data_IF_454477553087
#
_entry.id   IF_454477553087
#
_cell.length_a   1.000
_cell.length_b   1.000
_cell.length_c   1.000
_cell.angle_alpha   90.00
_cell.angle_beta   90.00
_cell.angle_gamma   90.00
#
_symmetry.space_group_name_H-M   'P 1'
#
loop_
_entity.id
_entity.type
_entity.pdbx_description
1 polymer ?
#
# COMPACT_ATOMS: atom_id res chain seq x y z
N UNK A 1 26.07 -10.14 -17.27
CA UNK A 1 25.78 -10.17 -18.67
C UNK A 1 25.00 -9.88 -18.92
N UNK A 2 23.93 -9.05 -19.63
CA UNK A 2 22.31 -9.55 -20.07
C UNK A 2 21.93 -10.85 -20.42
N UNK A 3 21.08 -11.90 -19.76
CA UNK A 3 20.70 -12.41 -20.58
C UNK A 3 20.04 -12.73 -21.79
N UNK A 4 19.62 -11.50 -22.06
CA UNK A 4 18.72 -11.17 -23.96
C UNK A 4 19.95 -10.80 -24.89
N UNK A 5 21.26 -10.89 -24.45
CA UNK A 5 22.33 -10.50 -25.36
C UNK A 5 22.61 -11.69 -26.05
N UNK A 6 22.78 -12.65 -25.68
CA UNK A 6 22.76 -14.31 -26.41
C UNK A 6 21.95 -14.44 -27.56
N UNK A 7 20.44 -13.80 -27.06
CA UNK A 7 19.50 -14.29 -27.87
C UNK A 7 19.44 -13.66 -29.40
N UNK A 8 19.92 -11.84 -28.98
CA UNK A 8 19.94 -10.94 -29.83
C UNK A 8 21.17 -11.37 -30.82
N UNK A 9 22.54 -11.65 -29.99
CA UNK A 9 23.40 -11.89 -31.14
C UNK A 9 23.32 -13.24 -31.93
N UNK A 10 22.34 -14.43 -31.42
CA UNK A 10 22.01 -15.71 -32.29
C UNK A 10 21.27 -14.91 -33.93
N UNK A 11 20.15 -14.02 -33.02
CA UNK A 11 19.59 -14.07 -34.49
C UNK A 11 20.32 -12.85 -35.31
N UNK A 12 21.12 -12.07 -34.79
CA UNK A 12 21.80 -10.93 -35.74
C UNK A 12 22.66 -11.95 -36.50
N UNK A 13 23.72 -12.75 -35.99
CA UNK A 13 24.36 -14.17 -36.89
C UNK A 13 23.41 -14.25 -37.81
N UNK A 14 22.15 -15.09 -37.72
CA UNK A 14 21.62 -15.81 -38.75
C UNK A 14 21.45 -14.81 -39.47
N UNK A 15 20.39 -13.59 -39.26
CA UNK A 15 20.38 -12.44 -39.87
C UNK A 15 21.60 -12.29 -41.30
N UNK A 16 22.52 -12.16 -40.86
CA UNK A 16 23.57 -12.01 -41.38
C UNK A 16 24.16 -12.96 -42.53
N UNK A 17 23.71 -14.37 -41.74
CA UNK A 17 24.58 -15.79 -42.99
C UNK A 17 23.22 -15.52 -43.84
N UNK A 18 21.80 -15.32 -43.23
CA UNK A 18 21.38 -15.66 -44.79
C UNK A 18 21.18 -13.86 -46.29
N UNK A 19 22.03 -13.07 -45.04
CA UNK A 19 21.93 -11.68 -45.76
C UNK A 19 23.13 -11.82 -46.89
N UNK A 20 24.29 -12.32 -46.06
CA UNK A 20 25.36 -12.76 -47.09
C UNK A 20 25.20 -13.87 -48.04
N UNK A 21 24.07 -14.85 -47.67
CA UNK A 21 23.89 -15.80 -49.04
C UNK A 21 23.22 -15.52 -50.03
N UNK A 22 22.04 -14.08 -50.08
CA UNK A 22 21.54 -13.38 -50.52
C UNK A 22 22.21 -12.39 -52.20
N UNK A 23 23.71 -11.95 -50.87
CA UNK A 23 24.38 -11.31 -51.47
C UNK A 23 24.92 -12.10 -52.42
N UNK A 24 25.67 -12.94 -52.44
CA UNK A 24 26.51 -13.96 -52.85
C UNK A 24 25.75 -14.64 -54.41
N UNK A 25 23.87 -14.80 -54.49
CA UNK A 25 23.37 -14.60 -55.32
C UNK A 25 23.44 -13.36 -56.21
N UNK A 26 23.10 -12.44 -55.98
CA UNK A 26 23.22 -10.74 -56.55
C UNK A 26 24.83 -10.63 -56.81
N UNK A 27 25.83 -11.14 -56.37
CA UNK A 27 27.24 -10.63 -56.39
C UNK A 27 28.59 -11.48 -56.44
N UNK A 28 28.14 -12.89 -57.50
CA UNK A 28 29.12 -13.96 -57.36
C UNK A 28 30.44 -13.82 -57.71
N UNK A 29 30.92 -12.78 -58.17
CA UNK A 29 32.50 -12.23 -58.38
C UNK A 29 32.80 -10.97 -57.20
N UNK A 30 32.48 -10.94 -56.18
CA UNK A 30 32.55 -10.54 -55.23
C UNK A 30 32.48 -11.18 -54.17
N UNK A 31 31.63 -12.09 -54.01
CA UNK A 31 31.63 -13.11 -53.20
C UNK A 31 32.32 -13.74 -53.07
N UNK A 32 32.95 -14.44 -54.01
CA UNK A 32 34.24 -15.25 -54.50
C UNK A 32 35.53 -15.02 -54.20
N UNK A 33 35.99 -13.41 -54.21
CA UNK A 33 37.02 -12.81 -53.66
C UNK A 33 36.92 -12.68 -51.37
N UNK A 34 35.80 -12.60 -51.20
CA UNK A 34 35.29 -12.73 -50.15
C UNK A 34 35.33 -14.20 -49.23
N UNK A 35 35.26 -15.23 -50.05
CA UNK A 35 35.82 -16.71 -49.32
C UNK A 35 34.21 -16.84 -48.87
N UNK A 36 32.92 -16.58 -49.16
CA UNK A 36 31.62 -16.76 -49.05
C UNK A 36 31.03 -17.25 -49.91
N UNK A 37 30.75 -18.75 -49.63
CA UNK A 37 29.99 -19.57 -50.29
C UNK A 37 28.87 -20.02 -50.19
N UNK A 38 27.13 -19.93 -50.34
CA UNK A 38 25.94 -19.73 -49.77
C UNK A 38 25.54 -19.31 -48.47
N UNK A 39 25.99 -20.07 -47.44
CA UNK A 39 25.81 -19.68 -46.16
C UNK A 39 26.86 -19.48 -45.15
N UNK A 40 28.45 -20.13 -45.90
CA UNK A 40 29.30 -20.65 -45.56
C UNK A 40 30.61 -19.31 -45.91
N UNK A 41 31.38 -19.13 -44.59
CA UNK A 41 32.37 -18.16 -45.16
C UNK A 41 33.61 -19.04 -44.98
N UNK A 42 34.33 -19.04 -45.97
CA UNK A 42 35.39 -20.44 -45.75
C UNK A 42 36.49 -19.23 -44.82
N UNK A 43 36.75 -17.98 -45.31
CA UNK A 43 37.32 -17.04 -44.73
C UNK A 43 37.44 -16.83 -43.05
N UNK A 44 38.41 -16.94 -42.37
CA UNK A 44 37.93 -17.38 -40.83
C UNK A 44 38.13 -15.36 -40.20
N UNK A 45 38.58 -14.31 -41.12
CA UNK A 45 38.51 -13.34 -40.97
C UNK A 45 37.85 -12.64 -41.18
N UNK A 46 36.89 -13.04 -42.35
CA UNK A 46 35.36 -12.36 -42.48
C UNK A 46 34.18 -13.26 -41.72
N UNK A 47 34.71 -14.34 -41.21
CA UNK A 47 33.48 -14.92 -40.39
C UNK A 47 33.67 -14.42 -38.78
N UNK A 48 34.67 -13.83 -38.24
CA UNK A 48 35.02 -12.98 -37.46
C UNK A 48 34.64 -12.05 -37.43
N UNK A 49 34.76 -11.30 -38.54
CA UNK A 49 34.37 -9.96 -38.83
C UNK A 49 32.68 -9.84 -38.46
N UNK A 50 32.45 -11.28 -39.44
CA UNK A 50 30.16 -11.29 -39.08
C UNK A 50 29.84 -11.29 -37.52
N UNK A 51 30.97 -11.91 -36.82
CA UNK A 51 30.55 -12.42 -35.51
C UNK A 51 30.74 -10.84 -34.52
N UNK A 52 31.97 -10.11 -34.86
CA UNK A 52 32.03 -9.03 -34.17
C UNK A 52 30.77 -8.38 -34.25
N UNK A 53 30.70 -7.85 -35.47
CA UNK A 53 29.74 -6.94 -36.63
C UNK A 53 27.96 -7.63 -35.98
N UNK A 54 27.84 -8.42 -35.60
CA UNK A 54 26.60 -9.01 -34.94
C UNK A 54 26.81 -8.78 -33.70
N UNK A 55 27.63 -9.04 -32.82
CA UNK A 55 28.18 -8.59 -31.27
C UNK A 55 27.57 -7.39 -31.03
N UNK A 56 27.91 -6.41 -31.80
CA UNK A 56 28.05 -4.69 -32.03
C UNK A 56 26.43 -4.40 -32.45
N UNK A 57 25.61 -5.19 -33.45
CA UNK A 57 24.24 -5.02 -33.77
C UNK A 57 23.16 -5.49 -32.57
N UNK A 58 23.78 -6.75 -32.17
CA UNK A 58 23.11 -6.91 -30.54
C UNK A 58 23.12 -6.06 -29.38
N UNK A 59 24.07 -5.36 -29.77
CA UNK A 59 24.37 -4.71 -27.98
C UNK A 59 23.62 -3.44 -28.45
N UNK A 60 22.96 -2.67 -29.79
CA UNK A 60 22.46 -1.69 -30.07
C UNK A 60 20.64 -2.19 -30.36
N UNK A 61 21.12 -3.04 -30.62
CA UNK A 61 19.35 -3.20 -30.83
C UNK A 61 19.05 -4.11 -28.75
N UNK A 62 19.61 -4.52 -28.20
CA UNK A 62 19.55 -4.65 -26.29
C UNK A 62 19.15 -3.56 -26.37
N UNK A 63 19.95 -2.02 -26.53
CA UNK A 63 19.72 -0.72 -26.00
C UNK A 63 18.50 -0.22 -26.17
N UNK A 64 18.04 -0.74 -28.03
CA UNK A 64 16.91 0.19 -28.56
C UNK A 64 15.89 -0.49 -27.72
N UNK A 65 15.35 -1.88 -27.14
CA UNK A 65 14.52 -2.61 -26.97
C UNK A 65 14.15 -2.02 -25.43
N UNK A 66 15.99 -1.27 -25.11
CA UNK A 66 15.81 -0.87 -23.24
C UNK A 66 14.81 0.44 -23.53
N UNK A 67 14.73 1.32 -24.50
CA UNK A 67 14.19 2.35 -24.21
C UNK A 67 12.60 2.20 -25.13
N UNK A 68 12.05 1.42 -25.39
CA UNK A 68 11.05 1.43 -24.69
C UNK A 68 10.04 0.80 -23.70
N UNK A 69 10.22 0.01 -22.60
CA UNK A 69 9.86 0.59 -21.79
C UNK A 69 9.85 1.70 -21.01
N UNK A 70 11.11 2.34 -20.85
CA UNK A 70 10.95 3.60 -20.72
C UNK A 70 9.91 4.29 -20.65
N UNK A 71 10.26 4.79 -22.10
CA UNK A 71 9.02 5.40 -22.92
C UNK A 71 7.45 5.36 -22.24
N UNK A 72 7.17 3.81 -22.46
CA UNK A 72 5.80 2.74 -22.36
C UNK A 72 5.46 3.93 -20.39
N UNK A 73 6.57 3.54 -19.71
CA UNK A 73 6.77 3.39 -18.37
C UNK A 73 6.47 5.07 -17.97
N UNK A 74 6.95 6.14 -18.58
CA UNK A 74 6.89 7.21 -18.34
C UNK A 74 5.15 7.49 -19.16
N UNK A 75 4.53 7.61 -19.93
CA UNK A 75 3.47 7.30 -20.28
C UNK A 75 2.44 7.26 -18.99
N UNK A 76 2.82 5.62 -18.20
CA UNK A 76 2.21 5.59 -17.63
C UNK A 76 1.92 6.51 -16.54
N UNK A 77 3.72 6.72 -15.73
CA UNK A 77 3.34 7.84 -14.54
C UNK A 77 2.56 8.82 -15.45
N UNK A 78 2.54 9.20 -16.35
CA UNK A 78 1.58 10.39 -16.47
C UNK A 78 0.38 10.16 -16.27
N UNK A 79 -0.37 9.12 -16.77
CA UNK A 79 -1.50 8.78 -16.30
C UNK A 79 -2.04 8.18 -15.42
N UNK A 80 -1.05 7.38 -14.53
CA UNK A 80 -1.23 6.71 -13.34
C UNK A 80 -0.01 6.94 -12.13
N UNK A 81 0.33 7.99 -11.97
CA UNK A 81 1.45 8.07 -10.95
C UNK A 81 1.34 6.78 -9.53
N UNK A 82 2.41 6.11 -9.55
CA UNK A 82 2.91 5.39 -8.80
C UNK A 82 2.35 4.11 -9.11
N UNK A 83 1.71 3.70 -10.31
CA UNK A 83 1.86 2.24 -10.74
C UNK A 83 3.11 1.37 -11.02
N UNK A 84 3.87 2.12 -11.34
CA UNK A 84 5.31 1.32 -11.17
C UNK A 84 5.99 1.37 -10.13
N UNK A 85 5.46 2.48 -8.55
CA UNK A 85 6.11 2.03 -7.20
C UNK A 85 6.01 0.84 -6.78
N UNK A 86 6.88 0.16 -5.95
CA UNK A 86 7.12 -1.40 -5.68
C UNK A 86 5.55 -1.28 -4.16
N UNK A 87 4.74 -2.32 -4.01
CA UNK A 87 4.24 -2.80 -3.35
C UNK A 87 4.46 -2.74 -2.10
N UNK A 88 4.17 -1.36 -1.03
CA UNK A 88 4.50 -1.31 0.29
C UNK A 88 4.25 -2.57 1.14
N UNK A 89 4.84 -2.73 2.53
CA UNK A 89 4.43 -4.01 2.86
C UNK A 89 3.22 -3.26 4.31
N UNK A 90 1.79 -3.94 3.95
CA UNK A 90 0.96 -3.39 4.71
C UNK A 90 0.50 -4.50 6.38
N UNK A 91 0.01 -3.73 7.25
CA UNK A 91 -0.45 -4.40 8.23
C UNK A 91 -1.92 -4.12 9.02
N UNK A 92 -2.59 -4.58 9.37
CA UNK A 92 -3.67 -4.24 10.61
C UNK A 92 -2.96 -4.37 12.29
N UNK A 93 -3.23 -3.10 12.95
CA UNK A 93 -2.43 -3.60 14.46
C UNK A 93 -3.49 -2.96 15.20
N UNK A 94 -3.30 -3.95 16.77
CA UNK A 94 -4.42 -3.19 17.48
C UNK A 94 -2.89 -2.46 18.76
N UNK A 95 -4.02 -1.63 19.12
CA UNK A 95 -3.34 -0.48 20.27
C UNK A 95 -3.45 -1.50 21.65
N UNK A 96 -3.23 -1.28 22.78
CA UNK A 96 -3.38 -1.79 23.86
C UNK A 96 -2.59 -0.79 24.80
N UNK A 97 -3.65 -0.33 25.18
CA UNK A 97 -3.44 0.91 26.03
C UNK A 97 -3.56 0.45 27.29
N UNK A 98 -3.55 1.25 28.61
CA UNK A 98 -3.78 1.12 30.01
C UNK A 98 -4.76 0.83 30.69
N UNK A 99 -5.23 0.09 31.18
CA UNK A 99 -6.53 -0.33 31.74
C UNK A 99 -7.41 0.97 32.82
N UNK A 100 -6.33 1.39 33.54
CA UNK A 100 -6.07 2.47 34.85
C UNK A 100 -6.22 4.00 33.78
N UNK A 101 -6.01 3.80 32.39
CA UNK A 101 -5.55 5.23 32.23
C UNK A 101 -7.39 6.08 32.20
N UNK A 102 -7.70 6.84 32.91
CA UNK A 102 -9.26 7.05 33.03
C UNK A 102 -9.30 8.59 31.90
N UNK A 103 -7.98 9.08 30.91
CA UNK A 103 -7.98 10.24 30.32
C UNK A 103 -8.92 9.84 28.94
N UNK A 104 -8.76 8.36 28.93
CA UNK A 104 -9.59 7.77 27.72
C UNK A 104 -10.97 7.61 27.55
N UNK A 105 -11.57 8.45 28.84
CA UNK A 105 -12.99 8.89 28.97
C UNK A 105 -13.23 9.84 27.72
N UNK A 106 -12.30 10.88 27.23
CA UNK A 106 -12.63 11.95 25.89
C UNK A 106 -12.22 11.11 25.26
N UNK A 107 -11.78 10.34 24.92
CA UNK A 107 -11.54 9.71 23.46
C UNK A 107 -10.29 10.33 22.86
N UNK A 108 -9.16 10.05 23.59
CA UNK A 108 -7.91 10.95 22.25
C UNK A 108 -7.53 10.41 21.33
N UNK A 109 -7.12 11.22 20.69
CA UNK A 109 -6.67 10.77 18.81
C UNK A 109 -5.20 10.29 18.46
N UNK A 110 -5.33 9.65 18.08
CA UNK A 110 -4.28 8.79 17.25
C UNK A 110 -4.22 9.34 15.99
N UNK A 111 -3.18 9.98 15.78
CA UNK A 111 -3.47 10.47 14.31
C UNK A 111 -2.80 10.10 13.24
N UNK A 112 -3.73 10.39 11.92
CA UNK A 112 -3.13 9.56 10.46
C UNK A 112 -1.93 9.90 10.41
N UNK A 113 -1.17 8.80 10.27
CA UNK A 113 0.60 9.31 9.91
C UNK A 113 1.48 9.12 11.12
N UNK A 114 0.96 8.75 12.30
CA UNK A 114 1.54 8.15 12.98
C UNK A 114 2.75 7.15 13.23
N UNK A 115 3.98 7.39 13.49
CA UNK A 115 5.04 6.60 13.31
C UNK A 115 4.87 5.38 14.38
N UNK A 116 4.92 4.36 13.85
CA UNK A 116 5.03 2.63 14.91
C UNK A 116 6.67 2.53 13.92
N UNK A 117 7.45 1.59 15.22
CA UNK A 117 8.68 1.06 15.12
C UNK A 117 8.56 -0.11 15.30
N UNK A 118 8.99 -1.07 14.47
CA UNK A 118 8.93 -2.40 14.68
C UNK A 118 9.79 -2.76 15.93
N UNK A 119 10.13 -4.17 16.48
CA UNK A 119 11.13 -4.60 17.26
C UNK A 119 12.31 -4.85 16.49
N UNK A 120 13.71 -4.72 16.96
CA UNK A 120 14.41 -4.71 16.05
C UNK A 120 14.82 -6.29 15.52
N UNK A 121 15.35 -6.90 14.39
CA UNK A 121 15.03 -7.67 13.84
C UNK A 121 16.79 -8.85 14.09
N UNK A 122 16.53 -9.65 14.40
CA UNK A 122 18.31 -9.95 14.78
C UNK A 122 18.71 -10.36 13.53
N UNK A 123 19.92 -9.08 13.77
CA UNK A 123 21.05 -9.69 12.30
C UNK A 123 20.71 -8.59 11.31
N UNK A 124 19.75 -7.57 11.64
CA UNK A 124 19.41 -6.25 10.94
C UNK A 124 19.85 -5.16 11.80
N UNK A 125 19.88 -3.79 11.18
CA UNK A 125 20.59 -2.59 11.69
C UNK A 125 19.32 -1.52 12.00
N UNK A 126 18.08 -2.42 10.75
CA UNK A 126 17.39 -0.90 10.56
C UNK A 126 16.01 -1.43 11.09
N UNK A 127 15.70 -0.68 11.29
CA UNK A 127 14.02 -0.88 12.29
C UNK A 127 12.82 -0.96 10.74
N UNK A 128 12.07 -1.76 11.15
CA UNK A 128 10.82 -1.44 9.88
C UNK A 128 9.85 -0.35 10.23
N UNK A 129 9.92 1.04 9.98
CA UNK A 129 9.18 1.57 10.17
C UNK A 129 7.84 1.81 9.85
N UNK A 130 6.45 2.09 10.19
CA UNK A 130 5.27 2.13 9.57
C UNK A 130 4.72 3.39 10.49
N UNK A 131 2.93 3.67 9.42
CA UNK A 131 2.90 4.83 9.28
C UNK A 131 0.74 4.61 9.24
N UNK A 132 0.59 4.94 10.40
CA UNK A 132 -0.82 4.89 10.63
C UNK A 132 -1.56 5.30 9.07
N UNK A 133 -2.89 4.33 8.43
CA UNK A 133 -3.56 5.38 7.61
C UNK A 133 -4.79 6.07 7.87
N UNK A 134 -5.25 5.84 9.22
CA UNK A 134 -6.43 6.83 9.83
C UNK A 134 -6.09 7.04 10.82
N UNK A 135 -6.89 8.31 10.93
CA UNK A 135 -6.71 8.83 12.90
C UNK A 135 -7.55 7.73 13.45
N UNK A 136 -7.77 7.21 14.30
CA UNK A 136 -8.49 5.98 15.98
C UNK A 136 -8.11 7.00 16.74
N UNK A 137 -9.16 7.20 17.47
CA UNK A 137 -9.68 7.16 19.10
C UNK A 137 -9.00 5.98 19.41
N UNK A 138 -8.74 6.18 20.64
CA UNK A 138 -8.91 5.18 22.06
C UNK A 138 -9.88 5.01 23.13
N UNK A 139 -10.63 4.25 23.09
CA UNK A 139 -11.36 4.38 24.04
C UNK A 139 -10.74 3.36 25.38
N UNK A 140 -11.62 3.87 26.57
CA UNK A 140 -11.42 2.65 27.74
C UNK A 140 -12.36 1.61 27.43
N UNK A 141 -12.40 0.63 26.68
CA UNK A 141 -12.88 -0.41 26.39
C UNK A 141 -12.33 -1.88 26.08
N UNK A 142 -12.74 -2.91 26.78
CA UNK A 142 -12.51 -4.14 26.68
C UNK A 142 -13.69 -5.03 25.66
N UNK A 143 -13.36 -6.22 25.12
CA UNK A 143 -14.57 -6.52 24.83
C UNK A 143 -14.20 -8.22 25.52
N UNK A 144 -15.50 -8.27 26.23
CA UNK A 144 -15.58 -9.27 26.95
C UNK A 144 -16.10 -10.62 26.62
N UNK A 145 -17.09 -10.55 25.20
CA UNK A 145 -17.88 -11.69 24.57
C UNK A 145 -18.03 -11.28 23.34
N UNK A 146 -17.67 -11.70 22.21
CA UNK A 146 -18.56 -11.58 20.94
C UNK A 146 -18.84 -12.80 20.07
N UNK A 147 -20.04 -13.03 20.26
CA UNK A 147 -20.95 -14.00 19.37
C UNK A 147 -21.85 -13.97 18.34
N UNK A 148 -22.15 -14.93 17.43
CA UNK A 148 -23.31 -14.70 16.34
C UNK A 148 -24.09 -15.60 17.15
N UNK A 149 -25.52 -15.34 16.85
CA UNK A 149 -26.71 -15.90 16.79
C UNK A 149 -27.63 -15.73 15.49
N UNK A 150 -28.22 -16.76 15.38
CA UNK A 150 -29.59 -16.92 14.31
C UNK A 150 -31.46 -16.94 15.24
N UNK A 151 -30.85 -17.05 16.36
CA UNK A 151 -32.01 -17.35 16.83
C UNK A 151 -31.80 -16.58 18.79
N UNK A 152 -32.16 -15.30 18.95
CA UNK A 152 -32.11 -14.88 20.53
C UNK A 152 -33.51 -14.81 20.99
N UNK A 153 -33.92 -16.09 21.87
CA UNK A 153 -35.60 -15.15 22.20
C UNK A 153 -35.19 -14.77 23.69
N UNK A 154 -34.17 -13.94 24.39
CA UNK A 154 -33.98 -13.11 25.35
C UNK A 154 -33.85 -11.95 24.44
N UNK A 155 -33.82 -11.53 24.07
CA UNK A 155 -33.78 -10.17 22.78
C UNK A 155 -34.90 -9.59 22.64
N UNK A 156 -35.89 -8.79 22.90
CA UNK A 156 -36.29 -7.86 22.85
C UNK A 156 -36.56 -7.77 21.40
N UNK A 157 -36.91 -8.47 20.49
CA UNK A 157 -36.80 -8.68 18.71
C UNK A 157 -38.02 -8.67 18.20
N UNK A 158 -38.90 -8.78 19.01
CA UNK A 158 -40.44 -9.06 18.60
C UNK A 158 -41.25 -7.30 18.25
N UNK A 159 -40.47 -6.96 19.90
CA UNK A 159 -40.91 -5.14 19.62
C UNK A 159 -40.05 -4.57 18.45
N UNK A 160 -39.14 -5.05 17.92
CA UNK A 160 -38.14 -4.29 16.83
C UNK A 160 -39.05 -3.64 15.54
N UNK A 161 -39.49 -2.59 14.90
CA UNK A 161 -40.35 -2.57 13.94
C UNK A 161 -40.18 -3.56 12.32
N UNK A 162 -38.89 -3.64 12.67
CA UNK A 162 -38.77 -4.63 10.98
C UNK A 162 -38.29 -5.87 11.75
N UNK A 163 -38.90 -6.77 13.17
CA UNK A 163 -38.91 -7.90 13.63
C UNK A 163 -38.71 -9.01 12.43
N UNK A 164 -39.66 -9.21 11.77
CA UNK A 164 -39.40 -10.17 10.55
C UNK A 164 -38.42 -10.14 9.67
N UNK A 165 -37.51 -9.04 9.38
CA UNK A 165 -36.66 -9.04 8.55
C UNK A 165 -35.27 -9.73 9.03
N UNK A 166 -35.26 -9.63 10.53
CA UNK A 166 -34.13 -9.95 11.31
C UNK A 166 -34.07 -11.25 11.19
N UNK A 167 -32.99 -12.11 10.93
CA UNK A 167 -32.61 -13.65 10.35
C UNK A 167 -31.13 -13.98 11.44
N UNK A 168 -30.64 -12.95 12.04
CA UNK A 168 -29.60 -13.47 12.87
C UNK A 168 -28.68 -11.97 13.16
N UNK A 169 -27.85 -12.19 14.05
CA UNK A 169 -26.83 -10.63 14.57
C UNK A 169 -25.99 -10.96 15.07
N UNK A 170 -24.99 -10.22 15.57
CA UNK A 170 -23.40 -10.41 16.63
C UNK A 170 -23.85 -9.51 17.57
N UNK A 171 -23.81 -10.26 19.16
CA UNK A 171 -24.13 -9.77 20.30
C UNK A 171 -22.59 -9.22 20.44
N UNK A 172 -22.11 -8.43 21.25
CA UNK A 172 -20.94 -8.48 21.67
C UNK A 172 -20.91 -7.87 23.14
N UNK A 173 -20.21 -7.91 24.00
CA UNK A 173 -20.33 -7.35 25.50
C UNK A 173 -19.14 -6.60 25.60
N UNK A 174 -19.05 -5.13 25.89
CA UNK A 174 -18.16 -4.78 25.95
C UNK A 174 -17.95 -4.27 27.79
N UNK A 175 -17.05 -3.54 27.90
CA UNK A 175 -17.06 -3.64 29.36
C UNK A 175 -16.17 -1.90 29.63
N UNK A 176 -16.06 -1.17 30.43
CA UNK A 176 -15.49 0.28 30.45
C UNK A 176 -13.91 -0.29 31.28
N UNK A 177 -13.15 0.17 31.31
CA UNK A 177 -11.97 0.21 32.08
C UNK A 177 -11.56 1.40 32.81
N UNK A 178 -10.69 1.43 33.88
CA UNK A 178 -9.98 2.84 34.95
C UNK A 178 -11.60 3.05 35.59
N UNK A 179 -12.36 2.23 36.25
CA UNK A 179 -13.40 2.02 37.10
C UNK A 179 -14.79 3.25 36.73
N UNK A 180 -14.73 3.79 35.21
CA UNK A 180 -15.59 4.66 34.61
C UNK A 180 -16.80 3.80 34.26
N UNK A 181 -18.14 4.43 34.10
CA UNK A 181 -19.21 3.69 33.40
C UNK A 181 -19.50 4.58 32.01
N UNK A 182 -20.06 3.64 31.15
CA UNK A 182 -20.41 4.32 30.07
C UNK A 182 -21.35 5.71 30.20
N UNK A 183 -21.66 6.38 30.88
CA UNK A 183 -22.05 7.40 30.96
C UNK A 183 -21.18 8.29 30.87
N UNK A 184 -20.09 8.12 31.57
CA UNK A 184 -19.05 8.96 31.60
C UNK A 184 -18.31 9.14 30.20
N UNK A 185 -18.05 8.07 29.48
CA UNK A 185 -17.29 7.89 28.22
C UNK A 185 -18.19 9.33 27.05
N UNK A 186 -17.34 9.83 26.15
CA UNK A 186 -17.89 10.54 24.97
C UNK A 186 -17.66 9.29 23.86
N UNK A 187 -17.79 8.84 24.02
CA UNK A 187 -17.84 7.56 23.07
C UNK A 187 -19.16 8.10 22.16
N UNK A 188 -19.11 8.11 20.35
CA UNK A 188 -20.35 8.56 19.50
C UNK A 188 -20.03 7.68 18.41
N UNK A 189 -18.56 7.38 18.16
CA UNK A 189 -18.27 6.41 16.42
C UNK A 189 -17.05 5.10 17.10
N UNK A 190 -17.69 4.09 17.53
CA UNK A 190 -17.17 3.20 17.88
C UNK A 190 -16.39 2.27 16.42
N UNK A 191 -15.22 2.20 16.02
CA UNK A 191 -14.80 1.24 14.91
C UNK A 191 -14.17 -0.08 15.60
N UNK A 192 -14.90 -1.16 15.02
CA UNK A 192 -14.01 -2.33 15.06
C UNK A 192 -13.66 -2.70 13.64
N UNK A 193 -12.52 -3.77 14.19
CA UNK A 193 -12.14 -4.63 13.02
C UNK A 193 -12.28 -6.08 13.02
N UNK A 194 -13.15 -6.46 12.34
CA UNK A 194 -13.32 -8.05 11.82
C UNK A 194 -12.40 -8.60 11.88
N UNK A 195 -11.75 -9.61 12.44
CA UNK A 195 -10.52 -10.43 12.81
C UNK A 195 -11.09 -11.78 13.01
N UNK A 196 -9.81 -12.96 13.00
CA UNK A 196 -9.95 -14.25 12.97
C UNK A 196 -9.81 -14.90 12.10
N UNK A 197 -10.17 -16.22 11.18
CA UNK A 197 -10.45 -16.41 10.27
C UNK A 197 -10.98 -15.62 9.24
N UNK A 198 -10.40 -15.30 7.96
CA UNK A 198 -10.42 -14.97 7.12
C UNK A 198 -11.54 -14.84 6.07
N UNK A 199 -12.15 -15.85 6.19
CA UNK A 199 -13.79 -16.80 5.68
C UNK A 199 -14.94 -16.17 6.47
N UNK A 200 -14.44 -16.21 7.78
CA UNK A 200 -15.52 -15.71 8.90
C UNK A 200 -15.00 -13.89 8.94
N UNK A 201 -14.71 -13.36 9.00
CA UNK A 201 -14.19 -12.37 8.55
C UNK A 201 -14.95 -11.77 7.52
N UNK A 202 -14.89 -12.01 6.63
CA UNK A 202 -15.49 -11.32 5.16
C UNK A 202 -17.08 -11.86 5.18
N UNK A 203 -17.82 -13.01 6.15
CA UNK A 203 -19.11 -12.94 5.98
C UNK A 203 -19.66 -12.37 6.96
N UNK A 204 -19.47 -12.06 7.99
CA UNK A 204 -19.51 -11.16 9.29
C UNK A 204 -19.43 -9.85 8.62
N UNK A 205 -18.58 -9.14 7.78
CA UNK A 205 -18.65 -8.06 7.10
C UNK A 205 -19.73 -7.89 6.28
N UNK A 206 -19.45 -8.89 5.37
CA UNK A 206 -21.13 -9.05 4.32
C UNK A 206 -22.48 -9.00 5.17
N UNK A 207 -22.99 -9.98 6.32
CA UNK A 207 -23.88 -9.42 7.06
C UNK A 207 -23.76 -8.47 7.99
N UNK A 208 -23.29 -7.41 8.36
CA UNK A 208 -23.12 -6.38 9.13
C UNK A 208 -23.61 -4.87 7.94
N UNK A 209 -22.78 -4.88 6.49
CA UNK A 209 -23.20 -3.73 5.85
C UNK A 209 -23.60 -4.05 4.77
N UNK A 210 -23.78 -5.24 4.30
CA UNK A 210 -24.57 -5.82 3.29
C UNK A 210 -26.32 -5.19 3.38
N UNK A 211 -27.01 -5.19 4.44
CA UNK A 211 -28.27 -4.84 4.50
C UNK A 211 -28.63 -4.84 6.39
N UNK A 212 -28.17 -3.40 6.53
CA UNK A 212 -28.03 -3.66 8.31
C UNK A 212 -29.34 -3.09 8.70
N UNK A 213 -29.94 -3.65 9.64
CA UNK A 213 -31.46 -3.67 10.35
C UNK A 213 -31.37 -2.78 11.52
N UNK A 214 -29.78 -2.57 12.18
CA UNK A 214 -30.07 -1.16 13.40
C UNK A 214 -29.44 -1.88 14.20
N UNK A 215 -28.87 -0.86 15.31
CA UNK A 215 -27.92 -1.51 16.53
C UNK A 215 -29.01 -1.65 17.74
N UNK A 216 -29.06 -2.80 18.84
CA UNK A 216 -29.61 -2.11 20.06
C UNK A 216 -28.63 -2.60 20.84
N UNK A 217 -28.51 -1.54 21.81
CA UNK A 217 -27.63 -1.52 22.93
C UNK A 217 -28.46 -1.47 24.46
N UNK A 218 -27.61 -2.69 25.66
CA UNK A 218 -28.52 -2.66 26.73
C UNK A 218 -27.66 -2.56 27.48
N UNK A 219 -28.14 -2.41 28.58
CA UNK A 219 -27.39 -1.92 29.60
C UNK A 219 -26.91 -3.39 31.12
N UNK A 220 -25.92 -3.65 31.03
CA UNK A 220 -25.55 -4.67 31.95
C UNK A 220 -24.88 -4.52 33.08
N UNK A 221 -25.60 -5.45 34.16
CA UNK A 221 -24.84 -5.49 35.60
C UNK A 221 -23.59 -6.15 35.42
N UNK A 222 -22.86 -6.11 36.57
CA UNK A 222 -21.90 -6.93 36.88
C UNK A 222 -22.64 -8.41 37.25
N UNK A 223 -22.34 -9.07 36.31
CA UNK A 223 -23.50 -10.80 36.46
C UNK A 223 -23.45 -10.81 34.86
N UNK A 224 -24.03 -10.05 34.29
CA UNK A 224 -24.81 -9.67 32.83
C UNK A 224 -26.15 -9.51 32.75
N UNK A 225 -26.96 -9.79 34.10
CA UNK A 225 -28.00 -8.71 34.59
C UNK A 225 -28.60 -7.47 33.80
N UNK A 226 -29.66 -8.16 32.65
CA UNK A 226 -30.08 -6.22 32.76
C UNK A 226 -30.21 -5.49 33.25
N UNK A 227 -29.62 -4.29 33.70
CA UNK A 227 -30.29 -2.70 34.47
C UNK A 227 -30.03 -1.88 33.61
N UNK A 228 -31.55 -2.10 32.94
CA UNK A 228 -32.50 -1.35 31.91
C UNK A 228 -33.03 -1.56 31.04
N UNK A 229 -33.85 -0.36 30.24
CA UNK A 229 -34.04 -0.93 29.25
C UNK A 229 -32.91 -0.71 28.06
N UNK A 230 -33.30 -1.64 26.98
CA UNK A 230 -32.32 -1.52 25.53
C UNK A 230 -33.23 -0.41 24.88
N UNK A 231 -32.08 0.33 24.44
CA UNK A 231 -32.23 1.47 23.42
C UNK A 231 -31.89 0.89 22.03
N UNK A 232 -32.11 1.70 20.73
CA UNK A 232 -32.29 1.03 19.23
C UNK A 232 -31.54 2.51 18.89
N UNK A 233 -30.62 2.08 17.86
CA UNK A 233 -30.18 3.00 16.60
C UNK A 233 -30.25 2.38 15.54
N UNK A 234 -30.90 3.73 14.92
CA UNK A 234 -31.50 3.30 12.71
C UNK A 234 -30.04 2.72 12.29
N UNK A 235 -30.25 1.60 11.17
CA UNK A 235 -29.28 0.90 10.24
C UNK A 235 -28.38 1.76 9.61
N UNK A 236 -28.56 3.21 9.79
CA UNK A 236 -27.90 4.17 9.02
C UNK A 236 -26.57 4.40 10.45
N UNK A 237 -26.62 4.08 11.65
CA UNK A 237 -25.66 4.06 12.53
C UNK A 237 -24.72 3.03 12.25
N UNK A 238 -24.63 2.11 11.44
CA UNK A 238 -22.94 1.23 10.68
C UNK A 238 -22.87 1.28 9.61
N UNK A 239 -21.79 1.93 9.19
CA UNK A 239 -21.37 2.55 7.98
C UNK A 239 -19.73 1.99 7.96
N UNK A 240 -19.36 1.75 6.30
CA UNK A 240 -18.05 1.13 6.18
C UNK A 240 -17.38 2.33 6.87
N UNK A 241 -16.15 1.54 6.18
CA UNK A 241 -14.20 1.85 6.64
C UNK A 241 -13.31 1.72 5.74
N UNK A 242 -12.66 2.59 5.85
CA UNK A 242 -11.44 2.04 4.49
C UNK A 242 -11.70 2.64 3.47
N UNK A 243 -12.61 3.47 2.92
CA UNK A 243 -12.78 3.73 1.41
C UNK A 243 -12.32 4.92 0.74
N UNK A 244 -12.21 5.94 2.11
CA UNK A 244 -12.28 7.47 2.17
C UNK A 244 -10.36 8.10 2.12
N UNK A 245 -10.23 8.66 1.43
CA UNK A 245 -8.70 9.07 0.73
C UNK A 245 -7.66 9.67 2.03
N UNK A 246 -8.51 9.71 3.20
CA UNK A 246 -8.30 10.26 4.89
C UNK A 246 -8.26 8.93 5.19
N UNK A 247 -8.54 7.47 4.17
CA UNK A 247 -8.25 6.49 5.09
C UNK A 247 -7.39 5.03 4.38
N UNK A 248 -6.63 5.71 3.22
CA UNK A 248 -5.95 5.17 2.05
C UNK A 248 -4.81 5.05 2.90
N UNK A 249 -4.10 4.10 2.37
CA UNK A 249 -2.92 3.27 2.76
C UNK A 249 -1.70 3.48 1.56
N UNK A 250 -1.75 3.72 0.52
CA UNK A 250 -1.12 3.99 -0.77
C UNK A 250 -1.34 5.66 -0.76
N UNK A 251 -0.61 6.46 -1.47
CA UNK A 251 -0.62 7.92 -1.31
C UNK A 251 -1.77 7.87 -2.60
N UNK A 252 -2.35 9.32 -2.37
CA UNK A 252 -3.54 9.80 -2.94
C UNK A 252 -2.87 10.64 -4.35
N UNK A 253 -3.24 10.07 -5.27
CA UNK A 253 -2.89 11.28 -6.58
C UNK A 253 -4.00 12.39 -6.65
N UNK A 254 -3.54 13.58 -7.16
CA UNK A 254 -4.60 14.89 -7.39
C UNK A 254 -5.23 13.98 -8.76
N UNK A 255 -4.89 13.15 -9.77
CA UNK A 255 -5.25 13.24 -11.04
C UNK A 255 -5.81 11.83 -11.33
N UNK A 256 -5.64 11.01 -9.83
CA UNK A 256 -6.06 9.48 -10.08
C UNK A 256 -7.15 9.44 -9.79
N UNK A 257 -8.23 8.74 -10.70
CA UNK A 257 -9.59 8.07 -10.25
C UNK A 257 -9.22 7.36 -9.11
N UNK A 258 -10.05 7.41 -7.33
CA UNK A 258 -9.78 6.99 -6.47
C UNK A 258 -9.93 5.16 -6.96
N UNK A 259 -11.07 4.53 -7.80
CA UNK A 259 -11.32 3.60 -7.78
C UNK A 259 -9.79 2.35 -8.18
N UNK A 260 -8.62 3.28 -8.69
CA UNK A 260 -7.71 2.44 -9.13
C UNK A 260 -7.07 2.36 -7.90
N UNK A 261 -7.21 3.73 -7.55
CA UNK A 261 -6.11 2.63 -5.26
C UNK A 261 -6.96 1.80 -4.96
N UNK A 262 -8.04 1.93 -4.65
CA UNK A 262 -8.90 0.98 -3.82
C UNK A 262 -8.76 -0.41 -4.73
N UNK A 263 -8.86 -0.66 -5.44
CA UNK A 263 -8.54 -1.53 -6.64
C UNK A 263 -6.89 -2.37 -5.96
N UNK A 264 -6.13 -1.42 -6.06
CA UNK A 264 -4.72 -2.34 -5.78
C UNK A 264 -4.57 -1.95 -4.07
N UNK A 265 -5.10 -1.11 -3.41
CA UNK A 265 -4.84 -1.85 -2.28
C UNK A 265 -5.95 -2.95 -1.43
N UNK A 266 -7.14 -3.34 -2.77
CA UNK A 266 -7.78 -4.82 -2.19
C UNK A 266 -7.17 -6.45 -2.37
N UNK A 267 -6.32 -5.61 -3.46
CA UNK A 267 -5.83 -7.10 -4.16
C UNK A 267 -4.36 -7.33 -3.49
N UNK A 268 -3.73 -6.12 -3.04
CA UNK A 268 -2.35 -5.83 -2.10
C UNK A 268 -2.80 -6.81 -0.24
N UNK A 269 -3.80 -5.76 0.26
CA UNK A 269 -3.94 -6.10 1.41
C UNK A 269 -5.75 -6.21 1.49
N UNK A 270 -6.49 -7.30 1.19
CA UNK A 270 -7.99 -7.38 1.60
C UNK A 270 -8.35 -6.46 2.87
N UNK A 271 -7.12 -7.35 3.89
CA UNK A 271 -7.74 -6.90 5.35
C UNK A 271 -7.84 -5.68 5.88
N UNK A 272 -7.47 -4.46 5.52
CA UNK A 272 -7.88 -2.98 5.51
C UNK A 272 -9.48 -2.46 5.40
N UNK A 273 -10.20 -3.67 4.50
CA UNK A 273 -11.22 -3.17 4.18
C UNK A 273 -12.65 -3.87 5.17
N UNK A 274 -11.96 -5.07 6.27
CA UNK A 274 -12.84 -5.62 7.37
C UNK A 274 -12.69 -5.18 8.45
N UNK A 275 -13.57 -3.18 8.19
CA UNK A 275 -13.70 -2.73 8.62
C UNK A 275 -15.10 -2.00 9.53
N UNK A 276 -15.70 -1.80 10.32
CA UNK A 276 -17.35 -1.31 10.40
C UNK A 276 -16.94 0.15 11.33
N UNK A 277 -18.30 0.62 11.30
CA UNK A 277 -18.27 1.70 12.55
C UNK A 277 -19.87 1.74 12.79
N UNK A 278 -19.52 1.99 14.27
CA UNK A 278 -21.07 1.80 14.81
C UNK A 278 -21.15 3.56 15.41
N UNK A 279 -21.93 4.27 14.66
CA UNK A 279 -22.07 5.97 14.74
C UNK A 279 -23.70 6.38 16.38
N UNK A 280 -23.48 7.14 16.61
CA UNK A 280 -24.22 7.89 17.33
C UNK A 280 -24.83 7.40 18.37
N UNK A 281 -23.38 6.65 19.04
CA UNK A 281 -23.82 5.95 20.36
C UNK A 281 -24.05 6.93 21.53
N UNK A 282 -23.44 8.17 21.23
CA UNK A 282 -23.14 9.20 22.35
C UNK A 282 -24.99 9.71 22.76
N UNK A 283 -26.13 9.39 21.82
CA UNK A 283 -27.02 9.89 21.66
C UNK A 283 -28.17 8.59 22.50
N UNK A 284 -27.16 7.45 23.44
CA UNK A 284 -27.33 6.34 24.34
C UNK A 284 -26.83 6.37 25.33
N UNK A 285 -25.74 6.42 25.42
CA UNK A 285 -24.32 5.72 26.28
C UNK A 285 -24.88 6.73 27.85
N UNK A 286 -24.93 8.03 27.50
CA UNK A 286 -25.48 9.18 28.79
C UNK A 286 -26.40 8.50 29.98
N UNK A 287 -27.24 7.80 29.48
CA UNK A 287 -28.28 7.28 30.08
C UNK A 287 -27.95 5.91 31.04
N UNK A 288 -27.07 5.32 30.78
CA UNK A 288 -26.75 4.08 31.11
C UNK A 288 -25.62 3.94 32.10
N UNK A 289 -25.82 4.35 33.13
CA UNK A 289 -24.70 4.33 34.46
C UNK A 289 -24.20 2.97 34.33
N UNK A 290 -23.89 2.31 33.87
CA UNK A 290 -23.02 0.97 33.70
C UNK A 290 -21.95 0.77 33.82
N UNK A 291 -21.18 0.05 34.01
CA UNK A 291 -20.00 -0.90 33.80
C UNK A 291 -19.27 -1.81 32.26
N UNK A 292 -20.95 -2.43 32.35
CA UNK A 292 -20.78 -2.86 31.11
C UNK A 292 -22.13 -2.90 30.04
N UNK A 293 -21.77 -3.26 28.72
CA UNK A 293 -23.05 -3.19 28.02
C UNK A 293 -23.16 -4.12 26.84
N UNK A 294 -24.20 -4.49 26.46
CA UNK A 294 -23.80 -5.74 25.71
C UNK A 294 -24.60 -4.61 24.40
N UNK A 295 -23.60 -4.57 23.03
CA UNK A 295 -24.18 -4.46 21.66
C UNK A 295 -24.58 -5.18 20.50
N UNK A 296 -26.02 -5.24 20.05
CA UNK A 296 -26.47 -6.42 19.33
C UNK A 296 -26.61 -5.62 18.33
N UNK A 297 -25.93 -5.92 17.06
CA UNK A 297 -26.29 -5.57 15.41
C UNK A 297 -26.79 -6.33 14.78
N UNK A 298 -28.27 -6.28 14.46
CA UNK A 298 -29.21 -6.95 13.34
C UNK A 298 -28.99 -7.06 12.44
N UNK A 299 -29.08 -8.01 12.03
CA UNK A 299 -28.84 -8.49 9.99
C UNK A 299 -29.88 -9.11 9.73
N UNK A 300 -30.09 -8.74 8.21
CA UNK A 300 -31.23 -9.36 7.37
C UNK A 300 -30.84 -10.71 7.04
N UNK A 301 -30.31 -11.13 7.05
CA UNK A 301 -29.55 -12.23 6.72
C UNK A 301 -28.57 -12.91 7.93
N UNK A 302 -29.13 -14.12 7.61
CA UNK A 302 -28.25 -14.91 8.66
C UNK A 302 -27.58 -16.02 8.48
N UNK A 303 -26.42 -16.52 8.68
CA UNK A 303 -25.88 -17.71 8.16
C UNK A 303 -25.58 -18.50 9.89
N UNK A 304 -26.52 -19.70 10.16
CA UNK A 304 -26.36 -20.36 11.47
C UNK A 304 -24.65 -21.16 11.24
N UNK A 305 -24.13 -21.35 10.29
CA UNK A 305 -22.52 -21.95 10.29
C UNK A 305 -21.71 -21.00 11.23
N UNK A 306 -22.05 -19.62 11.33
CA UNK A 306 -21.14 -18.63 11.89
C UNK A 306 -21.70 -18.49 13.47
N UNK A 307 -22.55 -19.36 13.94
CA UNK A 307 -23.18 -19.65 15.74
C UNK A 307 -21.53 -20.04 16.27
N UNK A 308 -21.15 -21.48 15.17
CA UNK A 308 -19.79 -22.19 16.15
C UNK A 308 -18.19 -21.30 16.19
N UNK A 309 -17.92 -20.28 14.60
CA UNK A 309 -17.11 -19.90 14.48
C UNK A 309 -16.76 -18.83 15.16
N UNK A 310 -17.97 -17.62 15.47
CA UNK A 310 -17.29 -16.56 16.08
C UNK A 310 -17.40 -16.48 17.24
N UNK A 311 -16.12 -15.94 17.65
CA UNK A 311 -15.66 -15.77 18.92
C UNK A 311 -15.28 -13.79 19.58
N UNK A 312 -14.98 -13.88 20.57
CA UNK A 312 -14.23 -12.54 20.91
C UNK A 312 -12.74 -12.37 19.97
N UNK A 313 -12.54 -13.06 19.26
CA UNK A 313 -11.07 -12.79 18.44
C UNK A 313 -12.00 -12.34 17.29
N UNK A 314 -12.69 -12.79 17.05
CA UNK A 314 -13.35 -12.05 15.72
C UNK A 314 -13.72 -10.72 15.62
N UNK A 315 -13.99 -9.60 16.66
CA UNK A 315 -14.74 -8.62 16.95
C UNK A 315 -13.17 -8.02 17.66
N UNK A 316 -12.33 -6.94 17.12
CA UNK A 316 -11.14 -6.41 17.72
C UNK A 316 -11.41 -5.20 17.13
N UNK A 317 -11.16 -4.40 19.23
CA UNK A 317 -11.25 -3.11 19.24
C UNK A 317 -9.44 -2.57 19.37
N UNK A 318 -9.51 -1.18 18.94
CA UNK A 318 -8.73 -0.33 18.75
C UNK A 318 -7.45 -0.79 17.98
N UNK A 319 -7.80 -1.21 16.48
CA UNK A 319 -6.85 -1.56 15.23
C UNK A 319 -7.13 -0.34 14.53
N UNK A 320 -6.06 -0.22 13.57
CA UNK A 320 -5.76 0.37 12.48
C UNK A 320 -4.81 0.10 11.29
N UNK A 321 -5.22 -0.05 9.96
CA UNK A 321 -4.22 -0.45 9.14
C UNK A 321 -2.82 0.64 9.06
N UNK A 322 -1.77 -0.25 8.88
CA UNK A 322 -0.41 0.83 8.90
C UNK A 322 0.20 0.18 7.51
N UNK A 323 0.96 1.17 7.15
CA UNK A 323 1.53 1.30 5.86
C UNK A 323 3.26 1.18 5.97
N UNK A 324 4.33 0.52 5.25
CA UNK A 324 5.64 0.67 5.33
C UNK A 324 5.74 1.19 4.50
N UNK A 325 5.72 2.89 4.59
CA UNK A 325 5.62 3.73 3.78
C UNK A 325 5.78 5.30 4.46
N UNK A 326 7.01 5.45 4.03
CA UNK A 326 7.05 7.03 5.21
C UNK A 326 8.30 8.07 4.22
N UNK A 327 8.14 9.03 4.79
CA UNK A 327 8.96 10.56 4.23
C UNK A 327 10.73 10.46 4.95
N UNK A 328 11.66 10.46 3.59
CA UNK A 328 12.90 10.41 4.07
C UNK A 328 13.62 11.23 3.39
N UNK A 329 14.31 12.14 3.99
CA UNK A 329 14.84 12.71 3.01
C UNK A 329 16.13 12.32 2.63
N UNK A 330 16.45 12.17 0.93
CA UNK A 330 17.61 11.47 0.71
C UNK A 330 19.33 12.58 0.91
N UNK A 331 20.43 11.77 0.25
CA UNK A 331 21.51 12.66 0.68
C UNK A 331 21.50 13.41 -0.26
N UNK A 332 22.49 14.64 -0.22
CA UNK A 332 22.75 15.62 -1.52
C UNK A 332 23.32 14.50 -2.45
N UNK A 333 23.20 15.06 -3.59
CA UNK A 333 23.42 14.90 -5.23
C UNK A 333 24.72 15.45 -5.42
N UNK A 334 25.52 15.76 -5.62
CA UNK A 334 26.64 16.90 -6.51
C UNK A 334 25.78 16.74 -8.06
N UNK A 335 25.81 17.98 -8.76
CA UNK A 335 25.53 17.74 -9.85
C UNK A 335 26.83 18.33 -10.52
N UNK A 336 27.03 17.33 -11.61
CA UNK A 336 28.55 17.35 -12.54
C UNK A 336 28.12 17.65 -13.65
N UNK A 337 29.04 18.28 -14.62
CA UNK A 337 28.46 18.23 -16.13
C UNK A 337 28.94 17.15 -16.55
N UNK A 338 28.76 16.39 -17.66
CA UNK A 338 28.87 15.13 -18.34
C UNK A 338 28.16 14.13 -17.83
N UNK A 339 27.71 14.29 -16.73
CA UNK A 339 26.70 13.10 -16.19
C UNK A 339 24.82 13.71 -16.25
N UNK A 340 24.18 12.83 -17.07
CA UNK A 340 22.93 13.15 -17.03
C UNK A 340 21.90 12.43 -15.98
N UNK A 341 22.37 11.29 -15.34
CA UNK A 341 21.27 10.78 -14.89
C UNK A 341 22.15 10.34 -13.33
N UNK A 342 21.24 10.68 -12.70
CA UNK A 342 21.83 10.45 -11.09
C UNK A 342 21.00 8.97 -10.16
N UNK A 343 22.07 8.34 -9.45
CA UNK A 343 21.53 7.49 -8.74
C UNK A 343 20.42 7.81 -7.15
N UNK A 344 19.47 7.78 -7.00
CA UNK A 344 18.81 7.92 -5.73
C UNK A 344 18.98 7.40 -4.95
N UNK A 345 20.07 7.15 -3.76
CA UNK A 345 20.03 6.01 -2.52
C UNK A 345 19.86 6.36 -1.40
N UNK A 346 18.82 6.21 -0.96
CA UNK A 346 18.30 7.04 0.75
C UNK A 346 19.16 7.29 1.53
N UNK A 347 20.36 5.80 1.68
CA UNK A 347 21.02 5.70 3.38
C UNK A 347 21.85 5.49 2.23
N UNK A 348 23.34 5.50 1.63
CA UNK A 348 23.94 5.77 1.31
C UNK A 348 25.28 4.01 2.57
N UNK A 349 24.94 4.76 3.65
CA UNK A 349 25.46 3.23 4.73
C UNK A 349 24.74 2.08 4.88
N UNK A 350 23.64 2.34 3.93
CA UNK A 350 23.04 0.95 4.29
C UNK A 350 22.00 1.12 3.16
N UNK A 351 22.59 1.15 1.90
CA UNK A 351 21.70 1.23 0.84
C UNK A 351 20.44 -0.12 -0.10
N UNK A 352 20.74 -0.64 0.51
CA UNK A 352 20.00 -1.97 0.41
C UNK A 352 18.08 -1.90 1.21
N UNK A 353 18.91 -1.16 2.70
CA UNK A 353 17.55 -1.32 3.55
C UNK A 353 16.68 -0.72 3.65
N UNK A 354 16.26 0.37 2.24
CA UNK A 354 15.79 1.72 1.22
C UNK A 354 14.76 1.13 0.16
N UNK A 355 14.27 1.27 -0.10
CA UNK A 355 13.83 1.25 -1.62
C UNK A 355 12.79 3.02 -1.97
N UNK A 356 13.19 3.58 -2.88
CA UNK A 356 12.09 4.58 -2.96
C UNK A 356 11.01 4.85 -3.74
N UNK A 357 9.92 4.50 -3.02
CA UNK A 357 8.58 4.27 -3.29
C UNK A 357 8.05 5.62 -4.71
N UNK A 358 8.21 6.93 -3.95
CA UNK A 358 8.22 8.40 -4.88
C UNK A 358 8.92 9.45 -4.10
N UNK A 359 9.84 9.89 -5.45
CA UNK A 359 10.23 11.50 -5.46
C UNK A 359 8.82 12.57 -5.09
N UNK A 360 9.14 12.65 -3.90
CA UNK A 360 8.23 14.07 -3.67
C UNK A 360 8.29 15.21 -3.99
N UNK A 361 9.54 15.70 -3.71
CA UNK A 361 10.30 17.48 -3.91
C UNK A 361 11.77 16.62 -4.12
N UNK A 362 11.91 18.21 -5.17
CA UNK A 362 13.42 17.85 -5.56
C UNK A 362 13.49 19.71 -5.43
N UNK A 363 15.04 19.58 -4.86
CA UNK A 363 15.60 21.13 -4.33
C UNK A 363 16.63 21.24 -4.99
N UNK A 364 16.89 22.35 -5.71
CA UNK A 364 18.60 22.37 -5.90
C UNK A 364 19.49 23.39 -4.94
N UNK A 365 20.31 23.00 -5.08
CA UNK A 365 21.49 24.45 -4.01
C UNK A 365 22.25 25.13 -5.00
N UNK A 366 22.43 26.09 -5.52
CA UNK A 366 23.38 26.56 -6.26
C UNK A 366 24.64 27.28 -5.03
N UNK A 367 25.81 27.34 -5.50
CA UNK A 367 26.57 28.64 -4.72
C UNK A 367 25.84 29.88 -4.69
N UNK A 368 26.18 30.99 -3.54
CA UNK A 368 25.72 32.23 -3.71
C UNK A 368 25.84 32.77 -4.60
N UNK A 369 25.53 33.87 -5.30
CA UNK A 369 25.90 34.15 -6.56
C UNK A 369 26.73 35.57 -6.14
N UNK A 370 27.95 35.73 -6.76
CA UNK A 370 28.88 37.26 -6.56
C UNK A 370 27.76 38.54 -6.84
N UNK A 371 26.62 38.09 -7.62
CA UNK A 371 25.95 39.27 -8.12
C UNK A 371 24.45 39.86 -7.06
N UNK A 372 24.20 38.80 -6.10
CA UNK A 372 23.51 39.30 -5.30
C UNK A 372 23.63 39.18 -3.42
N UNK A 373 23.96 40.68 -3.21
CA UNK A 373 24.15 40.94 -1.80
C UNK A 373 23.78 39.91 -0.93
N UNK A 374 23.19 39.20 -1.14
CA UNK A 374 22.27 37.71 -0.04
C UNK A 374 23.41 36.58 0.05
N UNK A 375 23.85 36.32 1.09
CA UNK A 375 24.43 35.54 1.92
C UNK A 375 24.01 33.97 1.81
N UNK A 376 22.92 33.94 1.31
CA UNK A 376 21.92 32.76 1.06
C UNK A 376 22.04 32.06 -0.49
N UNK A 377 22.11 30.89 -0.20
CA UNK A 377 22.30 29.80 -1.22
C UNK A 377 21.09 30.29 -2.20
N UNK A 378 21.23 30.17 -3.42
CA UNK A 378 19.85 30.37 -4.29
C UNK A 378 19.37 29.01 -4.36
N UNK A 379 18.38 28.94 -4.15
CA UNK A 379 17.31 27.23 -3.98
C UNK A 379 16.73 27.83 -5.40
N UNK A 380 16.74 26.34 -6.47
CA UNK A 380 15.85 26.34 -7.25
C UNK A 380 14.90 24.96 -7.33
N UNK A 381 13.90 24.91 -6.71
CA UNK A 381 12.96 24.06 -7.38
C UNK A 381 12.73 23.21 -8.39
N UNK A 382 12.74 22.06 -8.54
CA UNK A 382 12.41 21.37 -9.89
C UNK A 382 11.32 20.41 -9.60
N UNK A 383 10.11 20.44 -10.66
CA UNK A 383 9.31 20.37 -11.05
C UNK A 383 9.34 19.12 -11.91
N UNK A 384 7.87 17.61 -11.41
CA UNK A 384 8.56 17.19 -12.23
C UNK A 384 7.77 17.03 -13.61
N UNK A 385 8.75 16.39 -14.49
CA UNK A 385 8.52 16.64 -16.40
C UNK A 385 6.49 16.56 -16.41
N UNK A 386 6.57 15.21 -15.92
CA UNK A 386 5.84 14.55 -16.55
C UNK A 386 4.33 15.02 -15.71
N UNK A 387 4.20 15.31 -14.57
CA UNK A 387 2.83 15.81 -13.67
C UNK A 387 2.51 16.95 -14.33
N UNK A 388 1.69 17.03 -15.55
CA UNK A 388 0.94 18.02 -16.13
C UNK A 388 0.27 18.35 -15.12
N UNK A 389 0.76 20.05 -14.79
CA UNK A 389 -0.36 21.21 -14.02
C UNK A 389 -1.02 21.42 -14.99
N UNK A 390 -2.08 21.06 -14.77
CA UNK A 390 -3.44 21.81 -15.62
C UNK A 390 -3.77 22.82 -15.43
N UNK A 391 -3.25 23.95 -15.74
CA UNK A 391 -3.58 25.23 -15.45
C UNK A 391 -2.56 25.85 -15.25
N UNK A 392 -0.98 25.60 -15.53
CA UNK A 392 0.29 26.67 -15.98
C UNK A 392 0.05 26.55 -17.16
N UNK A 393 0.04 27.85 -17.82
CA UNK A 393 0.39 27.74 -19.16
C UNK A 393 1.84 28.82 -19.51
N UNK A 394 2.57 28.11 -18.47
CA UNK A 394 4.26 28.96 -18.28
C UNK A 394 5.13 28.00 -18.17
N UNK A 395 6.09 27.82 -18.69
CA UNK A 395 7.40 27.02 -18.60
C UNK A 395 8.14 27.33 -17.31
N UNK A 396 8.04 26.22 -16.47
CA UNK A 396 9.17 26.34 -15.30
C UNK A 396 10.12 25.97 -16.01
N UNK A 397 11.57 26.76 -15.01
CA UNK A 397 12.61 26.76 -15.71
C UNK A 397 13.87 25.26 -15.28
N UNK A 398 13.10 24.74 -14.67
CA UNK A 398 14.12 23.47 -13.83
C UNK A 398 12.62 22.35 -13.70
N UNK A 399 12.98 20.97 -14.75
CA UNK A 399 12.49 19.79 -14.17
C UNK A 399 13.17 18.66 -13.78
N UNK A 400 12.60 17.76 -13.56
CA UNK A 400 12.99 16.54 -13.34
C UNK A 400 12.58 15.19 -14.17
N UNK A 401 13.28 14.12 -14.38
CA UNK A 401 12.57 12.93 -14.56
C UNK A 401 13.06 11.73 -13.30
N UNK A 402 12.24 10.47 -13.07
CA UNK A 402 12.59 9.23 -12.72
C UNK A 402 12.46 8.20 -13.37
N UNK A 403 13.07 7.40 -13.70
CA UNK A 403 13.23 6.25 -13.79
C UNK A 403 13.75 4.42 -13.18
N UNK A 404 12.79 3.66 -13.06
CA UNK A 404 13.34 2.63 -12.70
C UNK A 404 13.63 1.47 -12.54
N UNK A 405 14.72 0.96 -12.31
CA UNK A 405 15.26 0.26 -12.70
C UNK A 405 15.40 -1.26 -11.40
N UNK A 406 14.80 -2.78 -11.90
CA UNK A 406 15.04 -3.73 -11.37
C UNK A 406 16.10 -4.01 -10.80
N UNK A 407 16.45 -3.57 -9.45
CA UNK A 407 17.79 -3.91 -8.60
C UNK A 407 18.70 -5.27 -9.30
N UNK A 408 19.67 -4.83 -9.18
CA UNK A 408 20.54 -6.25 -9.49
C UNK A 408 21.03 -6.86 -8.24
N UNK A 409 20.90 -8.42 -8.02
CA UNK A 409 21.24 -9.15 -6.73
C UNK A 409 22.75 -8.99 -6.39
N UNK A 410 22.96 -8.26 -5.15
CA UNK A 410 23.77 -8.52 -4.31
C UNK A 410 25.00 -9.36 -4.82
N UNK A 411 26.29 -9.77 -4.35
CA UNK A 411 27.50 -10.75 -4.35
C UNK A 411 26.50 -11.57 -3.28
N UNK A 412 26.08 -11.58 -1.81
CA UNK A 412 25.83 -12.19 -1.03
C UNK A 412 24.54 -12.70 -0.83
N UNK A 413 23.54 -11.85 -1.56
CA UNK A 413 22.04 -12.60 -2.18
C UNK A 413 22.10 -13.42 -3.22
N UNK A 414 23.20 -13.77 -4.22
CA UNK A 414 23.52 -14.83 -5.00
C UNK A 414 23.57 -16.01 -4.63
N UNK A 415 24.46 -15.56 -3.52
CA UNK A 415 25.58 -16.63 -2.33
C UNK A 415 24.80 -17.73 -1.44
N UNK A 416 23.78 -16.98 -0.68
CA UNK A 416 23.19 -17.42 0.33
C UNK A 416 21.78 -17.76 0.18
N UNK A 417 21.43 -17.25 -1.12
CA UNK A 417 19.95 -16.79 -1.92
C UNK A 417 18.96 -15.64 -0.84
N UNK A 418 17.99 -15.45 -1.40
CA UNK A 418 16.74 -14.51 -0.65
C UNK A 418 15.96 -14.91 -0.14
N UNK A 419 16.01 -13.77 1.41
CA UNK A 419 14.53 -14.38 2.03
C UNK A 419 13.23 -13.85 1.67
N UNK A 420 13.29 -13.14 0.65
CA UNK A 420 12.08 -12.76 -0.35
C UNK A 420 11.94 -12.89 -1.87
N UNK A 421 11.21 -13.12 -2.68
CA UNK A 421 10.71 -13.19 -3.96
C UNK A 421 11.27 -11.54 -4.34
N UNK A 422 10.61 -10.59 -3.73
CA UNK A 422 11.21 -9.12 -4.27
C UNK A 422 12.47 -9.06 -3.93
N UNK A 423 12.88 -8.49 -5.28
CA UNK A 423 14.23 -7.86 -5.42
C UNK A 423 14.90 -6.88 -4.94
N UNK A 424 13.54 -5.84 -5.28
CA UNK A 424 13.72 -4.22 -5.30
C UNK A 424 13.49 -3.64 -6.36
N UNK A 425 13.78 -2.30 -6.43
CA UNK A 425 14.08 -1.64 -7.36
C UNK A 425 14.80 -0.28 -7.02
N UNK A 426 15.96 0.24 -8.51
CA UNK A 426 16.92 1.34 -8.05
C UNK A 426 15.72 2.93 -8.68
N UNK A 427 16.06 3.53 -8.00
CA UNK A 427 15.49 5.13 -9.02
C UNK A 427 16.69 6.08 -8.85
N UNK A 428 16.83 6.20 -10.71
CA UNK A 428 17.72 7.43 -11.13
C UNK A 428 16.58 8.59 -11.66
N UNK A 429 17.50 9.66 -11.63
CA UNK A 429 16.58 11.09 -11.70
C UNK A 429 17.71 11.73 -12.81
N UNK A 430 16.81 12.52 -13.47
CA UNK A 430 17.70 13.32 -14.63
C UNK A 430 17.19 15.06 -14.61
#
# INVERSE_FOLDING_TARGET
MDPRLLSLYEQELRYFRESSAEFARAFPKIANRLGIEGQEVADPYVERLIEATAFLSARVNLKLDAEYPRFTGHLLDIVYPHFLAPTPAMAVVSMVHDPDDANLAVGPTLPRGAGLRSRHAVGQSTYCEFRTASAMRLWPLELLRAQYFSYAPDLPLATHPQSRAIRGGLRMVLRTTADLNFSQIALDDLVLHLGGADDVAWQLHECALGQPIGVMVRPLGAGGALQGEARSLPPSAIGVVGFEDDEALLPVTATGFSGFRLLQEYFAFPQRFQFLKISGLQSVLPSMPVTQIEIVLLFSRGDAALEKLVTAENVQLHCVPVVNLFNKRLDRVPLSEGVSQFHLVPDRTRPQDFEVHTVTEVVGHGAPGADSGSAAAVEQLFRPFYSAFHGTRHSHPAYYTTTREPRMLSVRQRTEGNRSSHIGSEVYMQ
#
